data_IF_918089245523
#
_entry.id   IF_918089245523
#
_cell.length_a   1.000
_cell.length_b   1.000
_cell.length_c   1.000
_cell.angle_alpha   90.00
_cell.angle_beta   90.00
_cell.angle_gamma   90.00
#
_symmetry.space_group_name_H-M   'P 1'
#
loop_
_entity.id
_entity.type
_entity.pdbx_description
1 polymer ?
#
# COMPACT_ATOMS: atom_id res chain seq x y z
N UNK A 1 -6.84 -12.86 -12.18
CA UNK A 1 -7.78 -13.26 -10.92
C UNK A 1 -8.71 -12.42 -10.15
N UNK A 2 -10.07 -11.64 -10.38
CA UNK A 2 -10.79 -10.42 -10.12
C UNK A 2 -10.40 -10.61 -8.53
N UNK A 3 -9.88 -11.84 -7.77
CA UNK A 3 -9.54 -11.26 -6.85
C UNK A 3 -8.66 -10.59 -6.28
N UNK A 4 -7.41 -11.12 -6.75
CA UNK A 4 -6.41 -10.61 -6.57
C UNK A 4 -5.92 -9.36 -6.91
N UNK A 5 -6.82 -8.20 -8.08
CA UNK A 5 -7.13 -7.26 -7.73
C UNK A 5 -7.63 -6.33 -6.54
N UNK A 6 -8.86 -7.02 -5.75
CA UNK A 6 -9.64 -6.43 -4.79
C UNK A 6 -8.74 -6.78 -3.82
N UNK A 7 -8.07 -7.66 -3.30
CA UNK A 7 -7.25 -8.11 -2.41
C UNK A 7 -6.32 -7.37 -2.38
N UNK A 8 -5.91 -6.57 -3.74
CA UNK A 8 -4.84 -5.39 -3.57
C UNK A 8 -5.11 -3.78 -3.35
N UNK A 9 -6.62 -3.67 -3.32
CA UNK A 9 -7.19 -2.32 -3.06
C UNK A 9 -7.69 -2.33 -1.32
N UNK A 10 -7.90 -3.74 -1.14
CA UNK A 10 -7.95 -3.77 0.16
C UNK A 10 -7.21 -3.91 1.18
N UNK A 11 -5.39 -4.24 0.79
CA UNK A 11 -4.48 -4.27 1.61
C UNK A 11 -4.01 -2.78 1.44
N UNK A 12 -4.10 -1.99 0.46
CA UNK A 12 -3.50 -0.41 0.39
C UNK A 12 -4.65 0.63 1.11
N UNK A 13 -5.88 0.34 1.54
CA UNK A 13 -7.23 1.13 2.85
C UNK A 13 -6.12 0.45 3.90
N UNK A 14 -5.78 -0.43 4.20
CA UNK A 14 -5.36 -1.04 5.41
C UNK A 14 -4.13 -0.36 5.90
N UNK A 15 -3.44 -0.42 5.07
CA UNK A 15 -1.84 0.05 5.27
C UNK A 15 -2.32 1.95 5.32
N UNK A 16 -2.77 2.22 4.70
CA UNK A 16 -3.38 4.01 4.93
C UNK A 16 -3.81 4.33 6.32
N UNK A 17 -4.82 3.14 6.58
CA UNK A 17 -5.29 3.06 8.23
C UNK A 17 -4.45 2.91 9.15
N UNK A 18 -3.48 2.11 8.88
CA UNK A 18 -2.41 1.75 9.61
C UNK A 18 -1.71 2.86 10.08
N UNK A 19 -0.99 3.53 8.99
CA UNK A 19 0.10 4.85 8.54
C UNK A 19 -0.78 5.61 9.85
N UNK A 20 -2.13 6.13 9.70
CA UNK A 20 -2.42 7.30 10.44
C UNK A 20 -3.03 6.72 11.84
N UNK A 21 -2.43 5.58 12.14
CA UNK A 21 -2.47 5.14 13.77
C UNK A 21 -0.60 4.99 14.27
N UNK A 22 -0.24 5.10 13.23
CA UNK A 22 1.87 5.48 13.65
C UNK A 22 2.00 6.70 13.86
N UNK A 23 1.87 7.54 15.49
CA UNK A 23 1.95 8.43 16.07
C UNK A 23 3.72 8.55 16.13
N UNK A 24 3.68 7.64 16.89
CA UNK A 24 5.03 8.25 18.04
C UNK A 24 6.22 8.61 16.99
N UNK A 25 7.60 9.23 17.53
CA UNK A 25 9.06 9.15 16.95
C UNK A 25 9.14 8.24 16.55
N UNK A 26 9.43 6.80 17.26
CA UNK A 26 10.12 5.83 17.18
C UNK A 26 9.50 5.34 15.66
N UNK A 27 8.51 5.57 15.41
CA UNK A 27 7.94 4.83 14.58
C UNK A 27 7.67 4.99 13.20
N UNK A 28 8.05 6.11 13.36
CA UNK A 28 8.10 6.95 11.79
C UNK A 28 9.54 6.26 10.74
N UNK A 29 10.08 5.34 11.37
CA UNK A 29 10.81 4.73 10.21
C UNK A 29 9.85 3.77 9.37
N UNK A 30 9.35 2.91 10.31
CA UNK A 30 8.34 1.93 10.04
C UNK A 30 7.05 2.79 8.87
N UNK A 31 6.61 3.75 9.65
CA UNK A 31 5.69 5.04 8.58
C UNK A 31 5.95 4.98 7.14
N UNK A 32 7.59 5.48 7.34
CA UNK A 32 8.21 5.86 5.68
C UNK A 32 8.55 4.39 5.12
N UNK A 33 8.86 3.05 5.74
CA UNK A 33 8.90 1.48 5.07
C UNK A 33 7.49 1.88 4.23
N UNK A 34 5.89 1.22 5.18
CA UNK A 34 5.07 1.29 4.85
C UNK A 34 4.21 2.29 3.29
N UNK A 35 4.91 3.35 3.57
CA UNK A 35 4.36 4.65 2.05
C UNK A 35 5.23 4.32 1.50
N UNK A 36 6.49 3.53 1.88
CA UNK A 36 7.28 3.16 0.08
C UNK A 36 6.27 1.68 -0.23
N UNK A 37 6.13 1.16 0.28
CA UNK A 37 5.17 -0.26 -0.17
C UNK A 37 4.37 0.01 -0.98
N UNK A 38 3.16 1.24 -0.14
CA UNK A 38 1.81 1.86 -0.78
C UNK A 38 2.26 2.46 -2.20
N UNK A 39 3.72 3.00 -2.29
CA UNK A 39 3.82 3.62 -3.22
C UNK A 39 4.06 2.74 -4.73
N UNK A 40 4.88 1.67 -4.58
CA UNK A 40 5.06 0.76 -5.43
C UNK A 40 3.65 0.30 -6.08
N UNK A 41 2.78 -0.24 -4.73
CA UNK A 41 1.51 -1.14 -5.58
C UNK A 41 0.38 0.60 -6.10
N UNK A 42 0.99 1.53 -5.50
CA UNK A 42 0.05 2.40 -6.86
C UNK A 42 0.31 2.72 -7.75
N UNK A 43 2.26 2.55 -7.98
CA UNK A 43 3.44 2.72 -9.24
C UNK A 43 2.24 2.25 -10.51
N UNK A 44 1.96 2.80 -11.84
CA UNK A 44 1.64 2.33 -13.04
C UNK A 44 2.04 1.15 -13.68
N UNK A 45 3.41 0.92 -13.23
CA UNK A 45 4.49 -0.22 -14.00
C UNK A 45 3.60 -1.74 -13.01
N UNK A 46 3.24 -1.21 -11.93
CA UNK A 46 3.07 -2.26 -11.03
C UNK A 46 1.58 -2.59 -11.40
N UNK A 47 0.55 -1.76 -11.06
CA UNK A 47 -1.08 -1.64 -11.91
C UNK A 47 -1.05 -2.42 -12.66
N UNK A 48 -0.14 -1.95 -13.94
CA UNK A 48 -0.40 -2.43 -15.37
C UNK A 48 -0.08 -4.37 -15.20
N UNK A 49 1.33 -4.30 -14.00
CA UNK A 49 1.68 -6.11 -13.87
C UNK A 49 0.51 -6.54 -12.87
N UNK A 50 -0.39 -6.05 -12.23
CA UNK A 50 -1.55 -6.74 -11.54
C UNK A 50 -2.55 -6.70 -12.89
N UNK A 51 -2.23 -6.31 -14.36
CA UNK A 51 -3.53 -6.52 -15.30
C UNK A 51 -4.49 -5.51 -15.11
N UNK A 52 -4.80 -4.39 -14.87
CA UNK A 52 -5.45 -2.96 -14.70
C UNK A 52 -5.24 -1.98 -16.07
N UNK A 53 -4.74 -2.29 -17.25
CA UNK A 53 -4.98 -2.22 -18.58
C UNK A 53 -5.19 -3.17 -19.54
#
# INVERSE_FOLDING_TARGET
CPCLFLDTDRALVLLEEYCKKLRKPEEQQLKKAIRKVMGIFKSSLFQALLGRY
#
